data_IF_412142448947
#
_entry.id   IF_412142448947
#
_cell.length_a   1.000
_cell.length_b   1.000
_cell.length_c   1.000
_cell.angle_alpha   90.00
_cell.angle_beta   90.00
_cell.angle_gamma   90.00
#
_symmetry.space_group_name_H-M   'P 1'
#
loop_
_entity.id
_entity.type
_entity.pdbx_description
1 polymer ?
#
# COMPACT_ATOMS: atom_id res chain seq x y z
N UNK A 1 4.24 -2.37 -19.95
CA UNK A 1 4.09 -3.74 -20.84
C UNK A 1 3.23 -3.41 -21.82
N UNK A 2 3.51 -3.84 -22.96
CA UNK A 2 2.90 -3.09 -24.21
C UNK A 2 1.44 -3.71 -24.57
N UNK A 3 0.63 -4.57 -23.27
CA UNK A 3 -0.58 -4.91 -23.81
C UNK A 3 -2.30 -3.66 -23.66
N UNK A 4 -1.54 -2.98 -22.67
CA UNK A 4 -2.98 -1.87 -22.96
C UNK A 4 -3.43 -2.42 -21.71
N UNK A 5 -4.65 -1.39 -21.43
CA UNK A 5 -5.95 -1.56 -20.28
C UNK A 5 -6.09 -2.97 -19.95
N UNK A 6 -6.30 -3.62 -21.03
CA UNK A 6 -7.36 -5.02 -20.73
C UNK A 6 -6.12 -5.94 -19.98
N UNK A 7 -5.12 -5.77 -20.02
CA UNK A 7 -3.81 -6.17 -18.97
C UNK A 7 -3.68 -6.08 -18.00
N UNK A 8 -4.27 -4.71 -17.47
CA UNK A 8 -3.95 -4.16 -16.36
C UNK A 8 -5.00 -4.51 -15.27
N UNK A 9 -6.67 -5.07 -15.65
CA UNK A 9 -7.29 -5.58 -15.34
C UNK A 9 -6.87 -6.87 -14.46
N UNK A 10 -7.55 -7.39 -13.42
CA UNK A 10 -7.46 -8.80 -12.67
C UNK A 10 -8.74 -9.08 -11.89
N UNK A 11 -8.96 -10.12 -12.10
CA UNK A 11 -10.07 -10.91 -11.81
C UNK A 11 -10.14 -12.12 -11.73
N UNK A 12 -11.45 -12.71 -10.91
CA UNK A 12 -10.96 -14.25 -10.45
C UNK A 12 -11.57 -14.87 -11.36
N UNK A 13 -11.10 -16.55 -11.51
CA UNK A 13 -11.60 -17.00 -12.44
C UNK A 13 -11.25 -18.88 -11.67
N UNK A 14 -12.48 -19.08 -10.95
CA UNK A 14 -11.79 -20.54 -9.89
C UNK A 14 -11.02 -20.09 -8.93
N UNK A 15 -9.78 -20.68 -9.19
CA UNK A 15 -8.97 -20.67 -8.38
C UNK A 15 -7.27 -19.77 -8.81
N UNK A 16 -7.77 -19.01 -10.08
CA UNK A 16 -6.80 -18.75 -11.06
C UNK A 16 -6.96 -17.03 -10.96
N UNK A 17 -6.19 -15.85 -10.90
CA UNK A 17 -6.47 -14.57 -11.35
C UNK A 17 -5.85 -14.47 -13.00
N UNK A 18 -7.32 -14.18 -13.73
CA UNK A 18 -6.82 -13.77 -15.03
C UNK A 18 -7.18 -12.08 -15.66
N UNK A 19 -6.62 -11.78 -16.65
CA UNK A 19 -6.76 -10.46 -17.01
C UNK A 19 -7.64 -10.86 -17.53
N UNK A 20 -7.95 -9.10 -18.02
CA UNK A 20 -9.36 -9.21 -19.54
C UNK A 20 -8.87 -9.60 -20.77
N UNK A 21 -7.64 -10.26 -21.16
CA UNK A 21 -7.63 -11.39 -22.20
C UNK A 21 -7.69 -12.77 -22.13
N UNK A 22 -8.02 -12.79 -20.45
CA UNK A 22 -8.10 -14.50 -20.26
C UNK A 22 -6.63 -15.27 -19.88
N UNK A 23 -5.58 -14.62 -19.95
CA UNK A 23 -4.51 -14.88 -19.58
C UNK A 23 -4.31 -15.33 -17.89
N UNK A 24 -4.11 -16.26 -17.36
CA UNK A 24 -3.57 -16.25 -15.79
C UNK A 24 -2.49 -15.53 -15.89
N UNK A 25 -2.48 -14.64 -14.16
CA UNK A 25 -1.84 -13.72 -13.41
C UNK A 25 -1.03 -14.01 -12.32
N UNK A 26 0.07 -14.17 -12.36
CA UNK A 26 0.99 -14.62 -11.58
C UNK A 26 1.30 -13.13 -10.56
N UNK A 27 0.92 -12.88 -9.50
CA UNK A 27 1.07 -11.76 -8.42
C UNK A 27 2.55 -12.11 -7.56
N UNK A 28 3.53 -11.04 -8.24
CA UNK A 28 5.08 -11.38 -7.40
C UNK A 28 5.65 -9.92 -7.10
N UNK A 29 5.57 -9.61 -5.81
CA UNK A 29 6.31 -8.51 -5.78
C UNK A 29 6.20 -8.18 -3.55
N UNK A 30 6.33 -7.38 -3.52
CA UNK A 30 6.88 -6.88 -2.15
C UNK A 30 5.48 -6.27 -1.05
N UNK A 31 5.73 -6.37 0.15
CA UNK A 31 4.99 -5.09 1.45
C UNK A 31 5.62 -4.28 1.00
N UNK A 32 4.83 -3.31 0.65
CA UNK A 32 5.47 -1.35 1.12
C UNK A 32 4.83 -0.22 1.77
N UNK A 33 5.01 0.18 2.62
CA UNK A 33 6.31 -0.20 3.04
C UNK A 33 6.07 -0.17 4.99
N UNK A 34 6.93 -0.43 5.04
CA UNK A 34 6.64 -0.95 6.88
C UNK A 34 6.47 0.57 7.37
N UNK A 35 7.42 1.81 6.66
CA UNK A 35 7.13 3.14 7.41
C UNK A 35 5.91 3.48 8.05
N UNK A 36 4.76 2.97 7.23
CA UNK A 36 3.80 3.27 7.65
C UNK A 36 3.07 2.98 8.97
N UNK A 37 4.10 2.13 9.98
CA UNK A 37 3.43 1.88 11.33
C UNK A 37 4.31 2.90 12.18
N UNK A 38 4.91 3.86 11.60
CA UNK A 38 5.94 4.79 12.45
C UNK A 38 4.94 5.79 12.30
N UNK A 39 5.02 6.61 13.71
CA UNK A 39 4.59 7.61 14.04
C UNK A 39 5.49 8.91 13.24
N UNK A 40 6.32 8.60 13.58
CA UNK A 40 7.46 10.07 13.09
C UNK A 40 6.74 9.98 11.44
N UNK A 41 6.45 8.99 10.61
CA UNK A 41 5.71 9.08 9.16
C UNK A 41 4.43 9.50 8.87
N UNK A 42 3.51 9.87 10.33
CA UNK A 42 2.11 10.30 10.06
C UNK A 42 1.76 9.29 9.16
N UNK A 43 1.61 8.20 8.99
CA UNK A 43 1.22 6.76 8.82
C UNK A 43 1.53 6.59 7.06
N UNK A 44 2.37 7.23 6.66
CA UNK A 44 2.75 7.32 5.47
C UNK A 44 3.79 6.57 5.21
N UNK A 45 3.49 5.81 4.10
CA UNK A 45 4.67 5.10 3.44
C UNK A 45 5.99 5.30 2.81
N UNK A 46 5.98 6.86 2.41
CA UNK A 46 7.22 7.33 2.19
C UNK A 46 7.27 8.61 2.60
N UNK A 47 8.25 9.31 2.83
CA UNK A 47 8.10 10.79 2.74
C UNK A 47 7.61 11.78 1.82
N UNK A 48 7.97 11.23 0.95
CA UNK A 48 7.42 11.84 -0.19
C UNK A 48 6.74 11.23 -1.45
N UNK A 49 6.05 11.85 -3.04
CA UNK A 49 5.98 10.59 -3.89
C UNK A 49 7.16 10.41 -4.54
N UNK A 50 7.91 11.48 -4.09
CA UNK A 50 9.51 11.45 -5.30
C UNK A 50 10.06 10.17 -5.07
N UNK A 51 10.19 9.58 -3.67
CA UNK A 51 10.63 8.31 -2.74
C UNK A 51 9.65 7.31 -3.18
N UNK A 52 8.53 7.21 -3.32
CA UNK A 52 7.64 6.62 -3.76
C UNK A 52 7.76 5.95 -4.99
N UNK A 53 8.13 7.46 -5.99
CA UNK A 53 8.56 7.00 -7.52
C UNK A 53 10.22 6.15 -7.42
N UNK A 54 11.31 6.84 -7.00
CA UNK A 54 12.50 6.11 -6.46
C UNK A 54 12.28 4.20 -6.79
N UNK A 55 11.46 4.16 -5.56
CA UNK A 55 10.93 2.82 -5.07
C UNK A 55 10.94 2.09 -6.01
N UNK A 56 9.37 2.51 -6.75
CA UNK A 56 8.61 1.96 -8.14
C UNK A 56 9.77 1.75 -8.85
N UNK A 57 10.34 2.51 -9.19
CA UNK A 57 11.28 2.46 -10.45
C UNK A 57 12.41 1.59 -10.58
N UNK A 58 12.92 1.76 -9.39
CA UNK A 58 13.93 0.62 -8.80
C UNK A 58 13.43 -0.69 -8.72
N UNK A 59 11.89 -1.20 -8.14
CA UNK A 59 11.53 -2.37 -8.09
C UNK A 59 11.37 -2.55 -9.42
N UNK A 60 10.46 -1.99 -10.73
CA UNK A 60 10.03 -2.20 -11.75
C UNK A 60 11.33 -2.86 -12.54
N UNK A 61 12.86 -2.04 -12.37
CA UNK A 61 13.87 -2.59 -13.16
C UNK A 61 14.74 -3.46 -12.57
N UNK A 62 14.54 -3.52 -11.21
CA UNK A 62 15.87 -4.77 -11.23
C UNK A 62 15.18 -6.07 -10.20
N UNK A 63 14.03 -5.97 -10.03
CA UNK A 63 13.51 -7.22 -9.39
C UNK A 63 12.64 -8.35 -10.51
N UNK A 64 11.92 -7.23 -11.61
CA UNK A 64 10.49 -7.81 -12.39
C UNK A 64 9.39 -8.05 -11.44
N UNK A 65 9.27 -7.50 -10.43
CA UNK A 65 7.81 -7.70 -9.69
C UNK A 65 6.77 -6.73 -10.11
N UNK A 66 5.56 -7.54 -10.54
CA UNK A 66 4.51 -6.95 -11.05
C UNK A 66 3.37 -6.56 -10.01
N UNK A 67 3.03 -6.46 -8.69
CA UNK A 67 3.05 -6.13 -7.86
C UNK A 67 3.04 -5.67 -6.18
N UNK A 68 2.63 -4.83 -5.56
CA UNK A 68 3.04 -4.50 -4.17
C UNK A 68 1.71 -4.50 -3.36
N UNK A 69 1.89 -5.33 -2.21
CA UNK A 69 0.66 -5.00 -0.80
C UNK A 69 0.92 -3.49 -0.39
N UNK A 70 0.17 -2.71 -0.51
CA UNK A 70 0.16 -1.34 -0.34
C UNK A 70 -0.43 -0.87 1.47
N UNK A 71 0.89 -0.52 1.74
CA UNK A 71 0.53 -0.58 3.69
C UNK A 71 -0.60 0.91 3.62
N UNK A 72 -1.59 0.98 4.49
CA UNK A 72 -2.24 2.21 5.06
C UNK A 72 -2.47 1.89 6.36
N UNK A 73 -2.89 3.21 6.77
CA UNK A 73 -3.55 3.14 8.33
C UNK A 73 -5.05 3.59 8.30
N UNK A 74 -5.24 2.58 9.24
CA UNK A 74 -6.76 3.07 9.61
C UNK A 74 -7.07 4.46 10.67
N UNK A 75 -6.24 4.43 11.57
CA UNK A 75 -5.68 5.47 12.45
C UNK A 75 -5.66 6.80 11.99
N UNK A 76 -4.85 6.80 10.66
CA UNK A 76 -4.55 7.79 10.14
C UNK A 76 -6.02 8.45 8.66
N UNK A 77 -6.51 7.36 8.15
CA UNK A 77 -7.31 7.75 7.15
C UNK A 77 -8.87 7.73 7.77
N UNK A 78 -9.15 7.53 9.08
CA UNK A 78 -10.36 7.99 9.85
C UNK A 78 -9.96 7.79 11.51
N UNK A 79 -9.55 9.38 11.31
CA UNK A 79 -8.67 9.28 12.75
C UNK A 79 -9.90 9.02 14.13
N UNK A 80 -10.86 9.49 13.92
CA UNK A 80 -12.31 9.80 14.69
C UNK A 80 -13.19 9.43 14.12
N UNK A 81 -14.18 8.38 14.94
CA UNK A 81 -15.20 7.74 14.40
C UNK A 81 -15.84 8.38 13.18
N UNK A 82 -16.32 8.13 11.67
CA UNK A 82 -17.26 9.06 11.08
C UNK A 82 -16.30 10.36 10.34
N UNK A 83 -15.05 10.28 10.79
CA UNK A 83 -14.25 11.75 9.96
C UNK A 83 -13.26 10.80 9.36
N UNK A 84 -13.46 10.64 8.16
CA UNK A 84 -12.53 10.62 7.17
C UNK A 84 -11.38 11.79 6.89
N UNK A 85 -9.79 11.57 6.76
CA UNK A 85 -9.06 12.53 6.73
C UNK A 85 -8.34 12.21 5.23
N UNK A 86 -9.30 13.48 4.50
CA UNK A 86 -9.02 13.51 3.07
C UNK A 86 -7.71 13.59 2.75
N UNK A 87 -7.10 14.36 3.43
CA UNK A 87 -5.68 15.13 3.15
C UNK A 87 -4.89 13.63 3.37
N UNK A 88 -4.48 12.95 4.35
CA UNK A 88 -3.75 11.65 4.45
C UNK A 88 -4.22 10.72 3.35
N UNK A 89 -5.43 10.57 2.47
CA UNK A 89 -5.95 9.76 1.70
C UNK A 89 -5.33 10.24 0.30
N UNK A 90 -5.32 11.33 -0.07
CA UNK A 90 -4.75 12.07 -1.21
C UNK A 90 -3.04 11.88 -1.72
N UNK A 91 -2.63 11.59 0.06
CA UNK A 91 -1.12 11.59 0.12
C UNK A 91 -0.53 10.22 -0.36
N UNK A 92 -1.35 9.44 0.41
CA UNK A 92 -1.09 8.03 0.31
C UNK A 92 -1.06 7.97 -1.04
N UNK A 93 -2.97 7.84 -1.57
CA UNK A 93 -3.22 7.41 -2.78
C UNK A 93 -1.96 8.50 -4.16
N UNK A 94 -1.56 9.61 -3.97
CA UNK A 94 -0.44 9.75 -4.89
C UNK A 94 0.99 9.09 -4.65
N UNK A 95 1.34 8.46 -3.12
CA UNK A 95 2.17 7.69 -3.59
C UNK A 95 1.83 6.06 -4.07
N UNK A 96 0.96 5.92 -4.10
CA UNK A 96 0.54 4.60 -4.80
C UNK A 96 0.41 4.64 -6.72
N UNK A 97 -0.43 6.23 -6.65
CA UNK A 97 -0.16 6.40 -8.00
C UNK A 97 1.73 6.51 -8.69
N UNK A 98 2.28 6.46 -7.98
CA UNK A 98 4.06 6.52 -8.23
C UNK A 98 4.39 4.87 -8.33
N UNK A 99 3.54 4.30 -7.91
CA UNK A 99 3.44 2.36 -8.58
C UNK A 99 2.74 2.25 -9.63
N UNK A 100 1.53 2.57 -9.78
CA UNK A 100 0.99 2.47 -10.94
C UNK A 100 1.27 2.93 -12.06
N UNK A 101 2.05 4.15 -11.98
CA UNK A 101 2.67 4.87 -12.87
C UNK A 101 3.78 4.31 -14.02
N UNK A 102 4.60 3.07 -12.83
CA UNK A 102 5.59 1.93 -13.21
C UNK A 102 4.93 0.56 -13.45
N UNK A 103 3.36 0.92 -14.01
CA UNK A 103 2.89 -0.51 -14.37
C UNK A 103 3.15 -1.99 -12.97
N UNK A 104 2.89 -1.03 -12.22
CA UNK A 104 2.78 -2.36 -10.82
C UNK A 104 1.23 -2.51 -10.33
N UNK A 105 0.92 -3.31 -9.96
CA UNK A 105 -0.06 -3.53 -9.55
C UNK A 105 -0.19 -3.34 -8.16
N UNK A 106 -1.18 -2.84 -7.43
CA UNK A 106 -1.58 -1.65 -6.21
C UNK A 106 -2.60 -2.74 -5.41
N UNK A 107 -2.05 -3.33 -4.21
CA UNK A 107 -3.41 -3.84 -3.44
C UNK A 107 -3.04 -3.10 -2.06
N UNK A 108 -4.31 -2.05 -1.60
CA UNK A 108 -4.27 -2.02 -0.56
C UNK A 108 -4.01 -2.78 0.60
N UNK A 109 -3.46 -2.36 1.63
CA UNK A 109 -3.87 -3.16 2.82
C UNK A 109 -3.86 -2.04 4.75
N UNK A 110 -4.94 -1.86 4.92
CA UNK A 110 -5.34 -1.54 6.03
C UNK A 110 -4.42 -2.69 7.10
N UNK A 111 -3.58 -1.43 7.29
CA UNK A 111 -2.25 -2.44 8.24
C UNK A 111 -2.78 -2.54 9.89
N UNK A 112 -2.59 -3.68 10.72
CA UNK A 112 -2.43 -3.28 11.88
C UNK A 112 -1.33 -4.31 12.34
N UNK A 113 -0.41 -3.71 13.41
CA UNK A 113 0.10 -5.28 14.61
C UNK A 113 -0.34 -4.72 15.80
N UNK A 114 -0.93 -5.48 16.66
CA UNK A 114 -1.61 -5.61 17.66
C UNK A 114 -2.46 -4.50 18.16
N UNK A 115 -3.19 -4.87 17.10
CA UNK A 115 -4.49 -3.98 16.78
C UNK A 115 -4.47 -2.24 16.67
N UNK A 116 -3.45 -1.84 18.01
CA UNK A 116 -3.78 -0.01 18.28
C UNK A 116 -2.22 0.08 18.64
N UNK A 117 -1.74 1.40 19.04
CA UNK A 117 -0.75 1.70 19.82
C UNK A 117 -1.53 2.44 20.91
N UNK A 118 -2.99 2.61 20.97
CA UNK A 118 -3.27 3.42 22.20
C UNK A 118 -3.51 1.87 23.52
N UNK A 119 -3.20 0.70 22.78
CA UNK A 119 -3.17 0.01 23.77
C UNK A 119 -2.19 -0.87 24.66
N UNK A 120 -0.65 0.11 24.03
CA UNK A 120 0.24 0.26 25.10
C UNK A 120 0.95 1.51 25.97
N UNK A 121 1.56 0.44 27.08
CA UNK A 121 2.19 1.86 28.06
C UNK A 121 2.76 2.76 27.13
N UNK A 122 2.86 4.19 27.94
CA UNK A 122 3.45 5.43 26.99
C UNK A 122 4.87 5.04 26.84
N UNK A 123 5.99 4.20 28.00
CA UNK A 123 7.10 4.10 27.74
C UNK A 123 7.43 2.78 27.10
N UNK A 124 6.48 2.28 26.85
CA UNK A 124 6.91 0.82 25.76
C UNK A 124 8.12 0.82 25.14
N UNK A 125 8.59 -0.43 25.01
CA UNK A 125 9.48 -0.55 23.86
C UNK A 125 9.21 -0.81 22.49
N UNK A 126 8.07 -1.52 22.62
CA UNK A 126 7.32 -2.18 21.52
C UNK A 126 5.60 -1.24 21.56
N UNK A 127 5.28 -1.21 20.50
CA UNK A 127 3.98 -0.58 20.32
C UNK A 127 3.37 -1.16 19.17
N UNK A 128 2.14 -1.12 18.76
CA UNK A 128 1.31 -1.35 18.04
C UNK A 128 0.86 -0.19 16.70
N UNK A 129 0.53 -0.92 16.18
CA UNK A 129 -0.80 0.03 15.04
C UNK A 129 -1.87 -0.27 14.21
N UNK A 130 -2.65 0.52 13.61
CA UNK A 130 -4.04 -0.01 13.20
C UNK A 130 -5.14 0.81 13.25
N UNK A 131 -5.84 0.94 14.05
CA UNK A 131 -6.99 1.25 14.69
C UNK A 131 -6.50 2.44 15.70
N UNK A 132 -7.67 3.60 15.32
CA UNK A 132 -7.23 4.68 16.17
C UNK A 132 -8.08 4.61 17.60
N UNK A 133 -7.82 5.46 18.63
CA UNK A 133 -7.92 5.57 19.91
C UNK A 133 -9.44 5.12 20.28
#
# INVERSE_FOLDING_TARGET
WFDGRAADEVTTDGTRFVDGHGREVVLRGFNVSGETKLEENNGLPFARVADARKSAAAMRNLTGANSVRFLLSWAHAEPRPGEVDTAYLEQVTAQMKAFLDAGIRVYPDFHQDLYSRHIFDKDSWYSGDGAPK
#
